data_IF_179905758985
#
_entry.id   IF_179905758985
#
_cell.length_a   1.000
_cell.length_b   1.000
_cell.length_c   1.000
_cell.angle_alpha   90.00
_cell.angle_beta   90.00
_cell.angle_gamma   90.00
#
_symmetry.space_group_name_H-M   'P 1'
#
loop_
_entity.id
_entity.type
_entity.pdbx_description
1 polymer ?
#
# COMPACT_ATOMS: atom_id res chain seq x y z
N UNK A 1 9.94 -53.15 1.41
CA UNK A 1 9.28 -53.34 2.34
C UNK A 1 9.53 -52.41 4.21
N UNK A 2 10.70 -51.98 4.26
CA UNK A 2 10.53 -51.24 5.39
C UNK A 2 10.36 -49.76 5.30
N UNK A 3 10.54 -49.23 3.98
CA UNK A 3 9.43 -47.75 3.78
C UNK A 3 8.44 -47.51 3.89
N UNK A 4 7.82 -48.67 3.87
CA UNK A 4 6.26 -48.82 3.85
C UNK A 4 6.08 -48.82 5.17
N UNK A 5 6.70 -48.89 6.26
CA UNK A 5 6.25 -49.59 7.78
C UNK A 5 6.58 -47.75 8.33
N UNK A 6 7.50 -47.75 7.91
CA UNK A 6 8.25 -46.36 8.61
C UNK A 6 7.26 -44.52 8.46
N UNK A 7 6.25 -44.87 6.79
CA UNK A 7 5.67 -44.38 6.66
C UNK A 7 3.87 -44.57 7.15
N UNK A 8 3.34 -45.74 7.50
CA UNK A 8 2.43 -45.97 8.45
C UNK A 8 2.40 -45.74 10.10
N UNK A 9 4.19 -45.58 10.20
CA UNK A 9 3.82 -45.30 11.97
C UNK A 9 4.21 -43.65 11.71
N UNK A 10 4.82 -42.98 10.91
CA UNK A 10 4.84 -41.56 11.03
C UNK A 10 3.07 -40.50 10.77
N UNK A 11 2.53 -41.43 9.71
CA UNK A 11 1.12 -40.62 9.28
C UNK A 11 0.71 -39.72 10.76
N UNK A 12 -0.01 -40.76 11.92
CA UNK A 12 -0.66 -40.24 12.61
C UNK A 12 -0.16 -39.66 13.95
N UNK A 13 1.26 -39.61 13.50
CA UNK A 13 2.27 -38.31 14.32
C UNK A 13 1.44 -37.06 13.85
N UNK A 14 2.12 -36.99 12.68
CA UNK A 14 1.70 -35.81 11.82
C UNK A 14 0.35 -35.32 12.25
N UNK A 15 -0.72 -35.95 12.40
CA UNK A 15 -2.44 -35.47 11.83
C UNK A 15 -2.39 -35.01 13.38
N UNK A 16 -1.66 -35.71 14.23
CA UNK A 16 -1.94 -34.84 15.45
C UNK A 16 -1.71 -33.54 15.83
N UNK A 17 -0.40 -33.41 15.24
CA UNK A 17 0.55 -31.84 15.46
C UNK A 17 -0.19 -30.75 14.36
N UNK A 18 -0.78 -31.26 13.19
CA UNK A 18 -1.93 -30.33 12.56
C UNK A 18 -3.19 -30.27 12.87
N UNK A 19 -3.72 -30.88 13.91
CA UNK A 19 -5.33 -30.76 14.39
C UNK A 19 -4.96 -29.72 15.27
N UNK A 20 -4.94 -28.07 14.77
CA UNK A 20 -5.29 -27.01 14.91
C UNK A 20 -6.54 -26.69 15.72
N UNK A 21 -6.72 -27.20 17.38
CA UNK A 21 -7.68 -26.84 17.84
C UNK A 21 -8.20 -25.44 17.98
N UNK A 22 -8.95 -25.48 17.45
CA UNK A 22 -10.28 -24.37 17.24
C UNK A 22 -10.19 -24.48 18.72
N UNK A 23 -9.45 -23.31 19.40
CA UNK A 23 -9.64 -22.93 20.67
C UNK A 23 -11.01 -21.62 20.26
N UNK A 24 -12.53 -22.35 20.20
CA UNK A 24 -13.73 -21.25 21.07
C UNK A 24 -13.29 -20.51 22.18
N UNK A 25 -12.58 -19.45 22.67
CA UNK A 25 -12.58 -18.18 23.25
C UNK A 25 -14.21 -18.47 23.84
N UNK A 26 -14.30 -19.18 24.82
CA UNK A 26 -15.28 -18.55 25.50
C UNK A 26 -15.22 -18.16 26.63
N UNK A 27 -15.70 -16.77 26.56
CA UNK A 27 -15.64 -16.17 27.94
C UNK A 27 -16.16 -16.20 29.03
N UNK A 28 -15.75 -16.74 29.74
CA UNK A 28 -16.37 -17.21 31.27
C UNK A 28 -17.28 -15.70 31.74
N UNK A 29 -18.19 -15.69 31.77
CA UNK A 29 -18.68 -14.77 32.91
C UNK A 29 -18.52 -15.48 33.99
N UNK A 30 -18.32 -14.31 34.90
CA UNK A 30 -17.40 -14.75 36.44
C UNK A 30 -19.55 -14.69 37.20
N UNK A 31 -19.70 -15.68 37.93
CA UNK A 31 -20.84 -16.01 38.38
C UNK A 31 -21.15 -15.10 39.38
N UNK A 32 -21.53 -13.89 39.91
CA UNK A 32 -22.20 -13.77 41.42
C UNK A 32 -23.91 -14.01 41.05
N UNK A 33 -24.00 -14.92 42.16
CA UNK A 33 -25.32 -15.22 42.91
C UNK A 33 -25.59 -14.09 42.88
N UNK A 34 -27.17 -13.87 42.62
CA UNK A 34 -28.02 -13.20 43.80
C UNK A 34 -29.56 -13.02 42.95
N UNK A 35 -30.63 -13.24 42.94
CA UNK A 35 -32.36 -13.48 42.56
C UNK A 35 -32.84 -12.56 42.13
N UNK A 36 -33.64 -12.42 41.43
CA UNK A 36 -34.90 -12.40 41.00
C UNK A 36 -35.14 -11.38 39.59
N UNK A 37 -36.25 -12.40 39.26
CA UNK A 37 -36.96 -11.90 37.97
C UNK A 37 -36.20 -10.76 37.11
N UNK A 38 -36.60 -11.28 35.73
CA UNK A 38 -37.39 -10.64 34.74
C UNK A 38 -36.25 -10.08 33.48
N UNK A 39 -36.63 -10.89 32.27
CA UNK A 39 -36.41 -10.41 30.95
C UNK A 39 -34.58 -11.15 30.74
N UNK A 40 -34.29 -12.07 30.19
CA UNK A 40 -33.37 -12.80 29.68
C UNK A 40 -33.26 -11.47 28.83
N UNK A 41 -31.79 -10.95 28.23
CA UNK A 41 -31.40 -10.44 27.23
C UNK A 41 -31.89 -11.21 25.95
N UNK A 42 -32.36 -11.18 25.07
CA UNK A 42 -32.26 -12.12 23.96
C UNK A 42 -31.53 -11.60 23.08
N UNK A 43 -30.27 -11.84 22.56
CA UNK A 43 -29.37 -11.83 22.33
C UNK A 43 -29.34 -12.14 20.90
N UNK A 44 -30.34 -11.50 20.15
CA UNK A 44 -30.34 -11.05 18.66
C UNK A 44 -28.96 -11.56 17.84
N UNK A 45 -28.70 -12.97 17.64
CA UNK A 45 -27.48 -12.68 17.35
C UNK A 45 -27.61 -12.97 15.45
N UNK A 46 -28.32 -11.57 14.72
CA UNK A 46 -28.14 -11.11 13.58
C UNK A 46 -27.07 -11.77 12.78
N UNK A 47 -26.96 -12.65 12.35
CA UNK A 47 -26.03 -13.61 11.55
C UNK A 47 -26.63 -12.94 10.11
N UNK A 48 -25.33 -11.37 9.48
CA UNK A 48 -26.17 -10.30 9.12
C UNK A 48 -25.52 -11.52 7.84
N UNK A 49 -26.16 -12.39 7.01
CA UNK A 49 -25.71 -12.97 5.83
C UNK A 49 -25.26 -11.63 4.66
N UNK A 50 -24.09 -11.76 4.40
CA UNK A 50 -23.60 -10.54 3.35
C UNK A 50 -24.18 -11.12 2.16
N UNK A 51 -24.86 -10.64 1.51
CA UNK A 51 -25.22 -10.68 0.27
C UNK A 51 -25.05 -10.35 -0.77
N UNK A 52 -24.91 -10.91 -1.97
CA UNK A 52 -23.69 -10.66 -3.03
C UNK A 52 -24.16 -8.91 -3.42
N UNK A 53 -25.19 -8.69 -3.63
CA UNK A 53 -25.22 -7.06 -3.05
C UNK A 53 -24.47 -6.31 -2.29
N UNK A 54 -24.38 -6.66 -1.11
CA UNK A 54 -23.25 -5.66 -0.59
C UNK A 54 -22.44 -6.25 -0.26
N UNK A 55 -21.59 -7.00 -0.83
CA UNK A 55 -20.23 -7.23 -1.37
C UNK A 55 -19.77 -6.44 -2.55
N UNK A 56 -20.97 -5.89 -3.35
CA UNK A 56 -21.00 -5.30 -4.72
C UNK A 56 -20.32 -3.76 -4.25
N UNK A 57 -21.50 -3.11 -3.30
CA UNK A 57 -21.53 -2.13 -2.42
C UNK A 57 -19.48 -1.68 -1.78
N UNK A 58 -19.67 -2.66 -0.96
CA UNK A 58 -18.20 -3.14 -0.27
C UNK A 58 -17.27 -2.96 -1.42
N UNK A 59 -17.16 -3.34 -2.38
CA UNK A 59 -16.35 -3.15 -3.78
C UNK A 59 -15.92 -2.03 -4.14
N UNK A 60 -17.08 -1.74 -4.77
CA UNK A 60 -17.44 0.31 -5.10
C UNK A 60 -16.98 0.68 -4.04
N UNK A 61 -17.30 0.61 -3.24
CA UNK A 61 -16.66 1.71 -2.06
C UNK A 61 -15.22 1.43 -2.07
N UNK A 62 -14.37 0.48 -2.28
CA UNK A 62 -12.83 0.28 -2.32
C UNK A 62 -12.05 0.96 -2.99
N UNK A 63 -12.61 0.73 -4.60
CA UNK A 63 -12.79 1.05 -5.59
C UNK A 63 -12.77 2.58 -5.59
N UNK A 64 -13.44 3.45 -5.20
CA UNK A 64 -13.99 5.02 -4.61
C UNK A 64 -12.59 5.47 -3.62
N UNK A 65 -12.31 4.51 -2.88
CA UNK A 65 -11.21 5.10 -1.90
C UNK A 65 -9.64 4.85 -2.71
N UNK A 66 -9.61 3.57 -3.26
CA UNK A 66 -8.43 4.05 -4.14
C UNK A 66 -8.37 5.11 -5.51
N UNK A 67 -9.68 5.10 -5.64
CA UNK A 67 -9.26 6.40 -6.79
C UNK A 67 -8.51 7.74 -6.47
N UNK A 68 -9.17 8.17 -5.12
CA UNK A 68 -8.95 8.98 -4.78
C UNK A 68 -7.80 9.09 -3.91
N UNK A 69 -6.91 7.98 -3.39
CA UNK A 69 -6.00 7.59 -2.77
C UNK A 69 -4.68 8.05 -4.39
N UNK A 70 -5.16 7.60 -5.14
CA UNK A 70 -4.64 7.85 -6.91
C UNK A 70 -4.09 9.04 -7.60
N UNK A 71 -4.96 9.55 -6.76
CA UNK A 71 -4.97 11.46 -7.35
C UNK A 71 -3.34 11.92 -6.55
N UNK A 72 -3.21 11.69 -5.71
CA UNK A 72 -1.63 11.89 -4.55
C UNK A 72 -0.93 11.06 -4.98
N UNK A 73 -0.65 10.00 -6.00
CA UNK A 73 0.47 9.11 -6.16
C UNK A 73 0.86 9.41 -7.21
N UNK A 74 2.12 9.05 -7.77
CA UNK A 74 2.86 9.33 -8.77
C UNK A 74 3.84 8.23 -8.92
N UNK A 75 4.89 7.92 -9.94
CA UNK A 75 5.71 7.31 -10.28
C UNK A 75 6.83 8.48 -10.48
N UNK A 76 8.29 8.28 -9.63
CA UNK A 76 9.31 8.85 -9.98
C UNK A 76 10.04 7.90 -10.49
N UNK A 77 10.75 8.89 -11.66
CA UNK A 77 11.90 7.94 -12.30
C UNK A 77 13.34 8.56 -12.71
N UNK A 78 14.06 8.21 -11.95
CA UNK A 78 15.46 8.76 -11.86
C UNK A 78 16.67 8.42 -13.33
N UNK A 79 16.93 9.36 -14.02
CA UNK A 79 17.52 8.76 -15.27
C UNK A 79 18.99 9.62 -15.24
N UNK A 80 19.96 8.21 -15.15
CA UNK A 80 21.37 8.48 -15.08
C UNK A 80 22.24 7.90 -16.23
N UNK A 81 23.45 8.20 -16.31
CA UNK A 81 24.52 7.80 -17.44
C UNK A 81 25.44 7.08 -16.39
N UNK A 82 25.93 5.98 -16.44
CA UNK A 82 26.92 5.66 -16.28
C UNK A 82 27.91 4.72 -17.04
N UNK A 83 29.04 4.70 -16.97
CA UNK A 83 30.07 4.25 -17.87
C UNK A 83 30.82 3.14 -17.55
N UNK A 84 30.95 2.09 -17.92
CA UNK A 84 31.81 0.84 -17.64
C UNK A 84 32.80 0.83 -18.21
N UNK A 85 33.96 -0.11 -17.40
CA UNK A 85 35.44 0.26 -17.68
C UNK A 85 35.93 -0.01 -19.30
N UNK A 86 35.29 -0.26 -20.37
CA UNK A 86 35.17 0.12 -21.57
C UNK A 86 34.84 1.27 -22.39
N UNK A 87 34.56 2.51 -21.32
CA UNK A 87 34.16 3.48 -21.69
C UNK A 87 33.00 3.64 -22.64
N UNK A 88 32.04 2.60 -22.35
CA UNK A 88 30.67 2.79 -23.07
C UNK A 88 29.32 2.70 -21.98
N UNK A 89 29.32 4.33 -22.26
CA UNK A 89 27.81 4.71 -21.76
C UNK A 89 26.82 3.66 -21.39
N UNK A 90 26.04 3.81 -20.40
CA UNK A 90 25.05 3.62 -20.15
C UNK A 90 23.60 4.06 -19.51
N UNK A 91 22.57 3.81 -20.13
CA UNK A 91 21.51 5.08 -19.23
C UNK A 91 20.91 3.74 -18.25
N UNK A 92 21.54 4.45 -16.97
CA UNK A 92 20.26 3.73 -15.73
C UNK A 92 19.44 4.48 -15.79
N UNK A 93 18.40 3.56 -15.22
CA UNK A 93 16.89 4.24 -15.03
C UNK A 93 16.68 3.17 -13.90
N UNK A 94 16.08 4.45 -12.92
CA UNK A 94 15.75 3.70 -11.46
C UNK A 94 13.84 4.31 -11.24
N UNK A 95 13.08 3.48 -11.06
CA UNK A 95 11.73 4.13 -10.69
C UNK A 95 11.21 3.66 -9.94
N UNK A 96 10.28 4.17 -9.00
CA UNK A 96 9.38 4.18 -7.57
C UNK A 96 8.51 5.24 -7.29
N UNK A 97 8.53 4.64 -6.54
CA UNK A 97 6.56 5.77 -6.22
C UNK A 97 7.12 7.37 -5.69
N UNK A 98 6.26 7.85 -5.45
CA UNK A 98 6.08 9.57 -4.52
C UNK A 98 5.05 9.84 -4.56
N UNK A 99 4.81 10.80 -3.45
CA UNK A 99 3.47 11.58 -3.22
C UNK A 99 3.57 12.95 -3.27
N UNK A 100 2.59 13.35 -3.69
CA UNK A 100 2.10 14.52 -3.67
C UNK A 100 1.70 14.94 -2.33
N UNK A 101 3.01 16.02 -1.67
CA UNK A 101 2.56 16.58 -0.27
C UNK A 101 2.03 17.65 -0.07
N UNK A 102 1.99 18.46 -1.25
CA UNK A 102 1.57 19.85 -1.29
C UNK A 102 1.34 20.34 -2.40
N UNK A 103 0.40 21.45 -3.19
CA UNK A 103 0.21 22.22 -3.97
C UNK A 103 0.47 23.47 -3.83
N UNK A 104 1.16 24.14 -4.35
CA UNK A 104 1.35 25.27 -3.54
C UNK A 104 2.28 26.49 -4.92
N UNK A 105 2.04 27.60 -4.83
CA UNK A 105 2.72 28.70 -5.09
C UNK A 105 3.45 27.94 -7.08
N UNK A 106 2.10 27.44 -7.43
CA UNK A 106 2.15 27.18 -9.31
C UNK A 106 3.03 26.02 -9.27
N UNK A 107 3.50 24.98 -8.16
CA UNK A 107 4.00 23.84 -8.06
C UNK A 107 3.71 22.61 -7.49
N UNK A 108 3.79 21.75 -8.08
CA UNK A 108 3.68 20.47 -6.68
C UNK A 108 5.15 19.86 -5.97
N UNK A 109 4.56 19.83 -4.65
CA UNK A 109 5.79 19.08 -3.96
C UNK A 109 5.76 17.89 -3.39
N UNK A 110 6.72 16.92 -4.01
CA UNK A 110 6.79 15.23 -4.22
C UNK A 110 7.27 15.06 -3.17
N UNK A 111 7.54 14.15 -2.18
CA UNK A 111 8.21 13.03 -1.51
C UNK A 111 8.52 11.94 -2.63
N UNK A 112 9.66 11.74 -2.38
CA UNK A 112 9.83 10.17 -2.91
C UNK A 112 11.53 9.32 -1.99
N UNK A 113 11.64 8.29 -2.37
CA UNK A 113 12.94 7.49 -2.02
C UNK A 113 13.92 8.76 -2.74
N UNK A 114 15.34 8.91 -1.99
CA UNK A 114 16.75 9.23 -2.22
C UNK A 114 17.07 8.45 -3.14
N UNK A 115 16.81 7.32 -3.19
CA UNK A 115 17.82 6.26 -3.90
C UNK A 115 17.54 6.22 -5.61
N UNK A 116 16.32 6.60 -5.24
CA UNK A 116 15.54 6.62 -6.96
C UNK A 116 16.55 7.83 -7.87
N UNK A 117 16.97 8.86 -6.91
CA UNK A 117 17.21 9.90 -7.74
C UNK A 117 18.68 10.50 -7.51
N UNK A 118 19.28 9.57 -6.64
CA UNK A 118 20.85 9.39 -5.82
C UNK A 118 21.90 9.64 -7.55
N UNK A 119 21.81 9.75 -8.18
CA UNK A 119 22.74 8.93 -8.97
C UNK A 119 22.13 10.00 -10.98
N UNK A 120 20.85 10.35 -10.49
CA UNK A 120 19.88 10.66 -11.66
C UNK A 120 20.61 12.20 -11.94
N UNK A 121 20.70 12.36 -13.61
CA UNK A 121 20.99 13.74 -13.97
C UNK A 121 19.39 14.15 -14.77
N UNK A 122 18.76 13.37 -14.67
CA UNK A 122 17.42 13.90 -14.84
C UNK A 122 16.29 13.29 -14.42
N UNK A 123 15.00 13.51 -13.72
CA UNK A 123 14.01 13.70 -13.14
C UNK A 123 12.58 13.59 -13.59
N UNK A 124 12.18 12.84 -13.75
CA UNK A 124 11.04 12.20 -14.30
C UNK A 124 9.80 12.16 -13.36
N UNK A 125 9.04 12.80 -13.40
CA UNK A 125 7.65 12.46 -12.51
C UNK A 125 6.08 11.97 -13.94
N UNK A 126 5.61 10.68 -13.58
CA UNK A 126 4.71 10.36 -14.07
C UNK A 126 3.27 10.61 -13.38
N UNK A 127 2.02 11.29 -13.72
CA UNK A 127 0.95 11.08 -13.17
C UNK A 127 0.39 9.71 -13.71
N UNK A 128 -1.22 9.59 -12.54
CA UNK A 128 -2.00 8.60 -13.06
C UNK A 128 -2.59 8.86 -14.19
N UNK A 129 -2.66 9.63 -15.13
CA UNK A 129 -2.72 9.60 -16.91
C UNK A 129 -1.90 9.43 -17.91
N UNK A 130 -0.78 8.57 -17.26
CA UNK A 130 0.13 8.31 -17.55
C UNK A 130 1.18 10.14 -18.69
N UNK A 131 0.67 11.20 -18.20
CA UNK A 131 1.23 12.57 -18.22
C UNK A 131 2.42 13.06 -17.62
N UNK A 132 4.15 12.64 -18.37
CA UNK A 132 4.93 13.32 -17.51
C UNK A 132 5.51 14.98 -17.41
N UNK A 133 6.69 14.91 -16.45
CA UNK A 133 6.62 16.13 -16.24
C UNK A 133 8.18 15.61 -15.65
N UNK A 134 9.10 16.92 -15.80
CA UNK A 134 10.50 17.33 -15.37
C UNK A 134 10.53 17.60 -14.24
N UNK A 135 11.11 16.87 -13.32
CA UNK A 135 11.41 17.64 -11.42
C UNK A 135 13.05 17.95 -11.01
N UNK A 136 12.36 18.87 -9.98
CA UNK A 136 14.02 19.33 -9.53
C UNK A 136 14.14 19.01 -8.48
N UNK A 137 15.04 18.44 -7.75
CA UNK A 137 15.63 17.91 -6.50
C UNK A 137 15.31 19.41 -5.81
N UNK A 138 14.60 19.45 -4.17
CA UNK A 138 14.94 20.76 -3.76
C UNK A 138 15.11 20.44 -2.21
N UNK A 139 15.42 19.00 -1.81
CA UNK A 139 15.99 18.84 -0.39
C UNK A 139 16.12 17.57 -0.25
N UNK A 140 16.82 17.07 0.37
CA UNK A 140 16.74 15.45 1.05
C UNK A 140 17.35 14.91 2.52
N UNK A 141 17.10 14.05 2.77
CA UNK A 141 17.40 13.89 3.91
C UNK A 141 18.16 12.34 4.11
N UNK A 142 19.29 12.10 4.67
CA UNK A 142 20.22 11.31 4.57
C UNK A 142 19.83 10.47 5.27
N UNK A 143 19.23 10.39 6.53
CA UNK A 143 18.89 10.00 8.05
C UNK A 143 17.90 8.70 7.08
N UNK A 144 16.76 9.52 6.77
CA UNK A 144 15.67 8.76 6.38
C UNK A 144 15.69 7.88 4.90
N UNK A 145 16.39 9.31 4.40
CA UNK A 145 16.33 8.51 3.22
C UNK A 145 15.27 9.18 2.06
N UNK A 146 14.70 10.14 2.40
CA UNK A 146 13.71 10.88 1.95
C UNK A 146 13.92 12.10 0.97
N UNK A 147 14.10 12.58 -0.11
CA UNK A 147 13.59 13.30 -1.05
C UNK A 147 12.38 14.39 -1.40
N UNK A 148 12.45 15.28 -1.30
CA UNK A 148 11.52 15.99 -2.33
C UNK A 148 11.97 17.00 -3.41
N UNK A 149 10.92 16.84 -3.68
CA UNK A 149 10.96 17.32 -5.45
C UNK A 149 9.91 18.28 -5.67
N UNK A 150 10.48 19.21 -7.06
CA UNK A 150 9.52 20.27 -7.16
C UNK A 150 9.12 20.00 -8.83
N UNK A 151 7.79 19.94 -9.24
CA UNK A 151 7.30 19.81 -10.38
C UNK A 151 6.66 21.32 -10.53
N UNK A 152 7.02 21.88 -11.56
CA UNK A 152 5.87 22.96 -12.38
C UNK A 152 4.59 22.54 -12.67
N UNK A 153 3.74 23.22 -12.24
CA UNK A 153 2.62 22.96 -12.68
C UNK A 153 2.00 23.21 -14.39
N UNK A 154 3.02 24.64 -14.90
CA UNK A 154 2.91 24.87 -16.20
C UNK A 154 3.50 23.73 -16.73
N UNK A 155 3.99 22.83 -16.73
CA UNK A 155 4.81 21.41 -17.20
C UNK A 155 3.76 20.25 -17.53
N UNK A 156 2.49 20.54 -16.70
CA UNK A 156 1.43 19.92 -16.49
C UNK A 156 0.31 20.16 -17.00
N UNK A 157 -0.34 19.53 -17.75
CA UNK A 157 -1.52 19.61 -18.43
C UNK A 157 -3.08 20.05 -17.41
N UNK A 158 -3.78 21.04 -18.17
CA UNK A 158 -4.75 21.58 -17.47
C UNK A 158 -5.74 20.12 -16.72
N UNK A 159 -6.12 19.18 -17.62
CA UNK A 159 -6.68 18.01 -17.01
C UNK A 159 -6.12 16.88 -16.40
N UNK A 160 -4.73 17.52 -16.02
CA UNK A 160 -4.10 15.97 -14.98
C UNK A 160 -4.23 17.08 -13.60
N UNK A 161 -3.95 18.42 -14.00
CA UNK A 161 -3.99 19.48 -12.47
C UNK A 161 -5.42 19.32 -11.92
N UNK A 162 -6.44 19.40 -12.55
CA UNK A 162 -7.93 19.18 -12.17
C UNK A 162 -8.04 17.75 -11.08
N UNK A 163 -7.46 17.07 -11.65
CA UNK A 163 -7.50 15.55 -10.85
C UNK A 163 -6.27 15.14 -10.30
N UNK A 164 -5.34 15.58 -10.27
CA UNK A 164 -3.92 15.24 -8.81
C UNK A 164 -4.42 16.55 -7.63
N UNK A 165 -4.60 15.62 -6.48
CA UNK A 165 -4.49 16.21 -5.55
C UNK A 165 -3.37 16.45 -4.62
N UNK A 166 -2.97 16.92 -3.20
CA UNK A 166 -2.23 16.75 -2.54
C UNK A 166 -2.68 16.02 -1.50
N UNK A 167 -1.58 14.54 -0.91
CA UNK A 167 -2.52 13.94 -0.01
C UNK A 167 -2.79 14.14 1.46
N UNK A 168 -4.01 13.63 1.90
CA UNK A 168 -4.53 14.50 3.38
C UNK A 168 -3.50 13.29 4.33
N UNK A 169 -3.32 13.95 5.11
CA UNK A 169 -2.35 13.03 6.29
C UNK A 169 -2.90 13.41 7.28
#
# INVERSE_FOLDING_TARGET
VVAALVFCAVKPAIERLFQSKNEQVVLSSDETKEADTADEPVYITETQQMDLNDYQILQNKLYAVGREANKSVVSVKGIGQTTDWFDTEHVMENQGSGIILADTNGRYLIATERKLIAEANQIEVSFYDDSTAEAELIAYDGTTGIAVLSVQKSQVSEDTQNRVAAATL
#
